data_IF_932351460684
#
_entry.id   IF_932351460684
#
_cell.length_a   1.000
_cell.length_b   1.000
_cell.length_c   1.000
_cell.angle_alpha   90.00
_cell.angle_beta   90.00
_cell.angle_gamma   90.00
#
_symmetry.space_group_name_H-M   'P 1'
#
loop_
_entity.id
_entity.type
_entity.pdbx_description
1 polymer ?
#
# COMPACT_ATOMS: atom_id res chain seq x y z
N UNK A 1 -43.96 46.45 -102.66
CA UNK A 1 -42.64 46.35 -102.29
C UNK A 1 -42.90 47.12 -101.15
N UNK A 2 -42.63 46.44 -99.64
CA UNK A 2 -42.76 47.05 -98.40
C UNK A 2 -41.44 46.86 -97.82
N UNK A 3 -40.65 47.76 -96.81
CA UNK A 3 -39.92 48.30 -96.34
C UNK A 3 -40.07 47.81 -94.68
N UNK A 4 -39.93 46.83 -94.51
CA UNK A 4 -40.02 46.64 -92.70
C UNK A 4 -39.32 46.99 -91.78
N UNK A 5 -39.34 48.36 -91.18
CA UNK A 5 -38.57 48.86 -90.12
C UNK A 5 -37.82 48.10 -88.83
N UNK A 6 -36.66 48.06 -87.93
CA UNK A 6 -36.80 46.98 -87.07
C UNK A 6 -37.34 48.36 -85.87
N UNK A 7 -38.09 47.60 -85.14
CA UNK A 7 -38.61 48.18 -83.78
C UNK A 7 -37.43 48.17 -82.56
N UNK A 8 -37.05 49.59 -82.26
CA UNK A 8 -36.07 49.78 -81.33
C UNK A 8 -36.79 49.08 -80.09
N UNK A 9 -36.40 48.03 -79.22
CA UNK A 9 -37.28 47.65 -77.63
C UNK A 9 -36.32 48.88 -76.64
N UNK A 10 -37.26 49.06 -75.72
CA UNK A 10 -37.25 50.57 -74.92
C UNK A 10 -36.22 49.72 -73.38
N UNK A 11 -35.34 50.60 -73.14
CA UNK A 11 -34.54 49.81 -72.34
C UNK A 11 -35.19 49.62 -70.43
N UNK A 12 -35.15 48.66 -70.15
CA UNK A 12 -36.20 48.61 -69.00
C UNK A 12 -35.27 49.43 -68.12
N UNK A 13 -35.76 50.51 -67.25
CA UNK A 13 -35.48 51.01 -66.44
C UNK A 13 -35.57 50.57 -65.27
N UNK A 14 -34.53 49.81 -64.65
CA UNK A 14 -34.37 49.53 -63.29
C UNK A 14 -34.52 50.34 -61.88
N UNK A 15 -35.92 49.67 -61.60
CA UNK A 15 -36.40 50.42 -60.23
C UNK A 15 -34.92 50.53 -59.11
N UNK A 16 -35.14 52.15 -58.57
CA UNK A 16 -34.01 52.38 -57.43
C UNK A 16 -34.42 51.69 -56.61
N UNK A 17 -35.59 51.46 -56.20
CA UNK A 17 -36.04 50.71 -55.19
C UNK A 17 -35.42 49.20 -55.24
N UNK A 18 -35.40 48.49 -56.16
CA UNK A 18 -34.39 47.41 -56.53
C UNK A 18 -33.08 47.12 -56.12
N UNK A 19 -32.34 48.38 -56.49
CA UNK A 19 -30.90 48.99 -56.18
C UNK A 19 -31.13 48.88 -54.65
N UNK A 20 -31.56 49.49 -54.21
CA UNK A 20 -31.74 49.63 -52.37
C UNK A 20 -31.80 48.56 -51.84
N UNK A 21 -32.43 47.75 -52.06
CA UNK A 21 -32.52 46.17 -51.70
C UNK A 21 -32.04 45.90 -51.60
N UNK A 22 -31.27 45.36 -52.94
CA UNK A 22 -29.96 44.79 -53.19
C UNK A 22 -29.05 45.30 -52.24
N UNK A 23 -29.08 46.54 -52.41
CA UNK A 23 -27.44 47.06 -51.05
C UNK A 23 -27.41 46.66 -50.22
N UNK A 24 -28.79 46.86 -49.71
CA UNK A 24 -29.22 46.44 -48.05
C UNK A 24 -28.84 45.05 -47.43
N UNK A 25 -29.31 43.86 -48.71
CA UNK A 25 -29.41 42.16 -48.63
C UNK A 25 -27.30 42.34 -48.60
N UNK A 26 -26.98 42.98 -49.77
CA UNK A 26 -25.00 43.08 -49.32
C UNK A 26 -24.92 43.35 -48.63
N UNK A 27 -25.03 44.63 -47.74
CA UNK A 27 -24.56 45.39 -46.77
C UNK A 27 -24.68 44.32 -45.86
N UNK A 28 -25.90 43.60 -45.32
CA UNK A 28 -26.46 42.87 -44.18
C UNK A 28 -25.73 41.79 -44.34
N UNK A 29 -25.43 41.33 -45.70
CA UNK A 29 -24.49 39.82 -45.95
C UNK A 29 -22.93 39.59 -45.68
N UNK A 30 -22.04 41.38 -46.25
CA UNK A 30 -21.14 41.82 -45.57
C UNK A 30 -20.98 41.82 -44.05
N UNK A 31 -21.79 42.43 -43.48
CA UNK A 31 -21.76 42.27 -42.04
C UNK A 31 -22.48 41.39 -41.63
N UNK A 32 -22.39 40.33 -41.88
CA UNK A 32 -22.93 38.96 -41.21
C UNK A 32 -21.81 38.51 -41.14
N UNK A 33 -20.91 38.37 -42.93
CA UNK A 33 -20.24 37.88 -42.68
C UNK A 33 -18.61 38.36 -42.56
N UNK A 34 -18.62 39.59 -42.09
CA UNK A 34 -17.42 40.19 -41.34
C UNK A 34 -17.62 39.88 -39.64
N UNK A 35 -18.89 39.78 -39.27
CA UNK A 35 -19.30 39.26 -37.50
C UNK A 35 -18.74 37.80 -37.34
N UNK A 36 -18.94 37.05 -38.59
CA UNK A 36 -18.69 35.28 -38.15
C UNK A 36 -17.61 35.11 -38.19
N UNK A 37 -16.33 35.64 -39.29
CA UNK A 37 -15.09 36.06 -39.81
C UNK A 37 -14.66 36.69 -38.56
N UNK A 38 -14.74 37.68 -37.85
CA UNK A 38 -14.11 37.81 -36.22
C UNK A 38 -14.20 37.07 -35.69
N UNK A 39 -15.42 36.54 -35.50
CA UNK A 39 -15.92 35.00 -34.03
C UNK A 39 -15.27 33.77 -34.44
N UNK A 40 -14.86 33.25 -35.49
CA UNK A 40 -14.11 32.18 -36.00
C UNK A 40 -12.46 32.59 -35.81
N UNK A 41 -12.15 33.65 -35.76
CA UNK A 41 -10.71 34.01 -35.98
C UNK A 41 -10.48 33.58 -33.90
N UNK A 42 -11.26 34.46 -33.28
CA UNK A 42 -10.91 34.46 -31.68
C UNK A 42 -11.56 33.21 -30.97
N UNK A 43 -12.65 32.02 -31.63
CA UNK A 43 -13.10 31.23 -31.41
C UNK A 43 -12.63 29.61 -31.85
N UNK A 44 -12.08 28.65 -31.05
CA UNK A 44 -12.14 27.04 -31.90
C UNK A 44 -13.22 26.40 -31.26
N UNK A 45 -13.97 25.59 -31.83
CA UNK A 45 -14.68 24.67 -31.67
C UNK A 45 -15.09 23.11 -32.19
N UNK A 46 -15.55 22.81 -31.19
CA UNK A 46 -15.99 21.43 -31.48
C UNK A 46 -16.61 20.50 -30.88
N UNK A 47 -17.23 19.58 -31.95
CA UNK A 47 -18.77 18.71 -31.35
C UNK A 47 -18.09 17.45 -30.80
N UNK A 48 -17.18 17.49 -30.89
CA UNK A 48 -16.40 15.72 -30.31
C UNK A 48 -15.97 16.17 -29.13
N UNK A 49 -16.31 15.91 -28.41
CA UNK A 49 -16.38 16.16 -26.79
C UNK A 49 -17.13 15.77 -25.95
N UNK A 50 -16.66 14.93 -24.66
CA UNK A 50 -17.66 14.20 -24.00
C UNK A 50 -16.87 14.39 -22.60
N UNK A 51 -17.88 14.48 -21.28
CA UNK A 51 -17.07 14.15 -19.65
C UNK A 51 -16.92 12.92 -19.52
N UNK A 52 -15.73 13.14 -19.21
CA UNK A 52 -15.04 11.86 -18.33
C UNK A 52 -14.99 12.17 -16.93
N UNK A 53 -14.79 10.74 -16.13
CA UNK A 53 -14.55 11.41 -15.07
C UNK A 53 -13.69 9.27 -14.16
N UNK A 54 -12.91 10.24 -13.46
CA UNK A 54 -12.52 8.79 -12.72
C UNK A 54 -13.27 7.35 -12.35
N UNK A 55 -13.02 6.39 -13.04
CA UNK A 55 -14.15 4.94 -12.27
C UNK A 55 -12.62 3.82 -11.83
N UNK A 56 -13.37 3.56 -10.40
CA UNK A 56 -13.00 2.62 -9.54
C UNK A 56 -13.24 1.70 -9.68
N UNK A 57 -12.79 0.54 -9.99
CA UNK A 57 -13.16 -0.37 -10.69
C UNK A 57 -13.22 -1.15 -8.74
N UNK A 58 -14.36 -2.01 -8.58
CA UNK A 58 -14.68 -3.12 -7.22
C UNK A 58 -13.96 -4.42 -7.88
N UNK A 59 -12.89 -5.03 -7.10
CA UNK A 59 -12.59 -6.32 -7.71
C UNK A 59 -12.85 -7.58 -6.20
N UNK A 60 -13.00 -8.23 -6.72
CA UNK A 60 -13.06 -9.07 -5.62
C UNK A 60 -11.15 -9.78 -5.32
N UNK A 61 -10.82 -9.37 -4.57
CA UNK A 61 -9.75 -10.41 -4.25
C UNK A 61 -9.35 -11.50 -3.44
N UNK A 62 -10.34 -11.67 -2.91
CA UNK A 62 -10.47 -13.30 -2.41
C UNK A 62 -11.54 -14.55 -3.17
N UNK A 63 -11.01 -15.79 -3.06
CA UNK A 63 -12.48 -16.44 -4.31
C UNK A 63 -13.24 -16.81 -3.40
N UNK A 64 -14.81 -16.97 -3.51
CA UNK A 64 -15.60 -17.96 -2.70
C UNK A 64 -16.84 -17.41 -3.25
N UNK A 65 -18.41 -17.74 -2.09
CA UNK A 65 -19.57 -17.98 -3.04
C UNK A 65 -20.18 -16.16 -2.51
N UNK A 66 -20.73 -15.65 -3.61
CA UNK A 66 -21.29 -14.16 -2.78
C UNK A 66 -22.56 -14.49 -2.16
N UNK A 67 -22.54 -14.19 -0.52
CA UNK A 67 -23.27 -14.47 0.39
C UNK A 67 -24.33 -13.50 0.29
N UNK A 68 -24.48 -11.81 0.33
CA UNK A 68 -25.76 -10.78 -0.17
C UNK A 68 -24.85 -9.62 -0.80
N UNK A 69 -25.56 -9.13 -1.75
CA UNK A 69 -25.37 -8.12 -2.45
C UNK A 69 -26.07 -6.63 -1.38
N UNK A 70 -25.31 -5.80 -1.11
CA UNK A 70 -25.95 -4.42 0.12
C UNK A 70 -26.38 -3.21 -1.03
N UNK A 71 -25.71 -2.97 -2.15
CA UNK A 71 -25.65 -1.97 -3.42
C UNK A 71 -27.29 -2.42 -4.56
N UNK A 72 -27.43 -1.49 -5.16
CA UNK A 72 -28.19 -1.80 -6.16
C UNK A 72 -27.65 -0.31 -7.61
N UNK A 73 -27.85 -1.01 -8.83
CA UNK A 73 -27.64 0.07 -10.01
C UNK A 73 -27.77 1.35 -9.61
N UNK A 74 -27.06 2.42 -9.84
CA UNK A 74 -26.94 3.34 -9.97
C UNK A 74 -27.28 4.29 -8.25
N UNK A 75 -27.09 3.32 -7.42
CA UNK A 75 -26.95 4.15 -5.90
C UNK A 75 -25.96 4.74 -5.89
N UNK A 76 -25.87 5.60 -5.03
CA UNK A 76 -25.18 6.51 -4.14
C UNK A 76 -23.98 5.79 -3.00
N UNK A 77 -23.35 5.93 -2.88
CA UNK A 77 -22.36 5.03 -2.06
C UNK A 77 -21.37 6.22 -1.71
N UNK A 78 -20.82 6.15 0.04
CA UNK A 78 -20.04 6.45 0.56
C UNK A 78 -18.71 5.83 0.73
N UNK A 79 -17.57 6.22 1.05
CA UNK A 79 -16.01 5.70 1.21
C UNK A 79 -16.46 4.43 2.88
N UNK A 80 -16.50 3.60 3.00
CA UNK A 80 -16.59 2.32 4.20
C UNK A 80 -17.94 2.01 3.79
N UNK A 81 -19.08 2.17 2.86
CA UNK A 81 -20.20 1.46 2.87
C UNK A 81 -19.58 0.19 2.18
N UNK A 82 -20.49 -0.82 2.60
CA UNK A 82 -20.24 -2.37 2.43
C UNK A 82 -21.35 -2.34 0.88
N UNK A 83 -20.39 -3.10 -0.04
CA UNK A 83 -20.96 -2.87 -1.06
C UNK A 83 -21.71 -4.65 -1.46
N UNK A 84 -20.60 -5.52 -0.90
CA UNK A 84 -21.33 -7.32 -0.62
C UNK A 84 -20.46 -7.88 0.11
N UNK A 85 -20.79 -9.06 0.69
CA UNK A 85 -20.50 -10.00 1.34
C UNK A 85 -19.94 -11.26 0.68
N UNK A 86 -18.86 -11.82 1.14
CA UNK A 86 -18.61 -13.25 0.86
C UNK A 86 -18.79 -14.15 2.21
N UNK A 87 -18.86 -15.34 1.31
CA UNK A 87 -18.99 -16.93 2.54
C UNK A 87 -17.38 -16.49 3.16
N UNK A 88 -17.48 -16.33 4.60
CA UNK A 88 -16.30 -15.76 5.36
C UNK A 88 -16.27 -17.14 6.22
N UNK A 89 -17.14 -18.39 6.32
CA UNK A 89 -17.19 -19.43 6.83
C UNK A 89 -15.57 -20.27 6.82
N UNK A 90 -15.32 -20.50 6.17
CA UNK A 90 -13.83 -21.44 5.79
C UNK A 90 -12.65 -20.65 6.65
N UNK A 91 -12.83 -18.87 5.96
CA UNK A 91 -11.72 -17.95 6.44
C UNK A 91 -11.90 -18.00 8.15
N UNK A 92 -13.08 -17.91 8.66
CA UNK A 92 -13.14 -17.76 10.15
C UNK A 92 -12.35 -19.39 10.85
N UNK A 93 -12.58 -20.33 10.36
CA UNK A 93 -11.86 -21.51 10.82
C UNK A 93 -10.50 -21.32 10.67
N UNK A 94 -9.88 -21.06 9.48
CA UNK A 94 -8.48 -20.71 9.36
C UNK A 94 -8.08 -20.14 10.26
N UNK A 95 -8.66 -18.37 10.94
CA UNK A 95 -8.07 -17.78 11.63
C UNK A 95 -8.35 -18.57 13.13
N UNK A 96 -9.81 -18.94 13.47
CA UNK A 96 -9.21 -19.86 14.81
C UNK A 96 -7.99 -21.14 14.75
N UNK A 97 -8.02 -21.87 13.93
CA UNK A 97 -6.61 -22.63 13.91
C UNK A 97 -5.57 -21.68 14.09
N UNK A 98 -5.06 -20.61 13.28
CA UNK A 98 -4.04 -19.72 13.55
C UNK A 98 -3.84 -19.35 14.72
N UNK A 99 -5.17 -19.13 15.60
CA UNK A 99 -5.16 -18.32 16.85
C UNK A 99 -5.05 -19.55 18.12
N UNK A 100 -5.59 -20.38 17.25
CA UNK A 100 -4.85 -21.52 18.73
C UNK A 100 -3.67 -22.31 18.22
N UNK A 101 -2.81 -22.03 17.52
CA UNK A 101 -1.74 -22.09 17.49
C UNK A 101 -0.83 -21.32 17.98
N UNK A 102 -1.02 -19.89 17.75
CA UNK A 102 -0.66 -18.87 18.71
C UNK A 102 -0.80 -19.55 20.13
N UNK A 103 -1.98 -19.54 20.54
CA UNK A 103 -1.90 -20.12 21.99
C UNK A 103 -0.78 -21.51 22.60
N UNK A 104 -0.86 -22.18 21.34
CA UNK A 104 0.08 -23.45 21.35
C UNK A 104 1.61 -22.77 21.62
N UNK A 105 1.42 -21.98 20.76
CA UNK A 105 3.62 -21.26 20.86
C UNK A 105 3.41 -20.57 22.36
N UNK A 106 2.37 -19.82 22.96
CA UNK A 106 2.43 -18.78 24.35
C UNK A 106 2.77 -20.17 25.65
N UNK A 107 2.18 -21.25 25.40
CA UNK A 107 2.23 -22.35 26.51
C UNK A 107 3.92 -22.92 26.09
N UNK A 108 3.87 -22.85 25.09
CA UNK A 108 5.96 -23.68 24.63
C UNK A 108 6.75 -22.63 25.02
N UNK A 109 6.47 -21.45 24.96
CA UNK A 109 7.32 -20.27 25.59
C UNK A 109 7.27 -20.07 26.94
N UNK A 110 5.96 -20.49 27.85
CA UNK A 110 5.93 -20.20 29.41
C UNK A 110 6.52 -21.89 29.99
N UNK A 111 6.34 -22.79 28.89
CA UNK A 111 7.03 -23.91 29.51
C UNK A 111 8.71 -23.83 29.47
N UNK A 112 9.01 -23.55 28.75
CA UNK A 112 10.85 -22.82 28.32
C UNK A 112 11.56 -22.03 29.28
N UNK A 113 10.12 -21.02 30.03
CA UNK A 113 10.63 -20.23 31.26
C UNK A 113 10.57 -21.13 32.23
N UNK A 114 9.90 -21.65 32.16
CA UNK A 114 9.54 -22.60 33.59
C UNK A 114 11.38 -23.76 33.74
N UNK A 115 11.58 -23.93 32.58
CA UNK A 115 12.69 -24.80 32.69
C UNK A 115 14.04 -24.22 32.88
N UNK A 116 14.22 -23.07 32.22
CA UNK A 116 15.46 -22.03 32.38
C UNK A 116 15.33 -21.41 34.08
N UNK A 117 14.27 -21.08 34.50
CA UNK A 117 14.10 -21.27 36.05
C UNK A 117 14.53 -22.74 36.63
N UNK A 118 14.17 -23.50 36.39
CA UNK A 118 14.86 -24.62 37.22
C UNK A 118 16.17 -24.54 37.24
N UNK A 119 16.59 -24.02 36.22
CA UNK A 119 17.99 -25.03 35.52
C UNK A 119 18.55 -24.06 36.47
N UNK A 120 18.02 -22.61 36.60
CA UNK A 120 19.27 -21.34 37.25
C UNK A 120 19.18 -21.69 39.21
N UNK A 121 18.06 -23.08 39.48
CA UNK A 121 18.18 -22.61 40.69
C UNK A 121 18.91 -23.83 40.79
N UNK A 122 19.32 -24.96 39.89
CA UNK A 122 20.43 -25.64 39.65
C UNK A 122 22.05 -25.47 39.88
N UNK A 123 22.13 -24.09 39.53
CA UNK A 123 23.49 -23.25 39.84
C UNK A 123 23.64 -22.95 41.23
N UNK A 124 22.64 -22.55 41.62
CA UNK A 124 22.34 -22.08 43.36
C UNK A 124 22.84 -23.13 44.08
N UNK A 125 22.54 -24.45 43.69
CA UNK A 125 22.95 -25.49 44.61
C UNK A 125 23.95 -26.10 44.11
N UNK A 126 24.86 -25.97 43.04
CA UNK A 126 26.67 -26.01 43.28
C UNK A 126 27.44 -25.37 43.53
N UNK A 127 26.79 -24.16 43.67
CA UNK A 127 27.36 -23.07 44.40
C UNK A 127 27.24 -22.63 45.54
N UNK A 128 26.44 -23.67 46.21
CA UNK A 128 26.14 -23.78 47.96
C UNK A 128 27.44 -25.22 47.73
N UNK A 129 27.19 -25.78 47.15
CA UNK A 129 28.51 -27.09 47.31
C UNK A 129 29.90 -26.42 47.37
N UNK A 130 30.17 -25.65 46.10
CA UNK A 130 31.67 -25.24 46.09
C UNK A 130 32.09 -23.78 47.85
N UNK A 131 30.96 -23.57 47.95
CA UNK A 131 30.75 -22.70 49.57
C UNK A 131 31.18 -23.73 50.58
N UNK A 132 30.47 -24.94 50.80
CA UNK A 132 30.83 -25.57 52.15
C UNK A 132 32.15 -26.11 51.56
N UNK A 133 32.81 -26.57 50.20
CA UNK A 133 34.27 -27.24 50.40
C UNK A 133 35.18 -25.77 50.63
N UNK A 134 34.76 -24.58 50.22
CA UNK A 134 35.66 -23.69 50.88
C UNK A 134 35.81 -23.63 52.40
N UNK A 135 34.62 -23.99 53.38
CA UNK A 135 34.58 -23.68 54.62
C UNK A 135 35.47 -24.73 55.06
N UNK A 136 35.28 -26.25 54.07
CA UNK A 136 36.11 -27.13 54.51
C UNK A 136 37.73 -27.22 54.70
N UNK A 137 38.45 -26.19 53.71
CA UNK A 137 39.73 -25.78 53.66
C UNK A 137 39.86 -24.95 54.84
N UNK A 138 39.33 -24.19 54.98
CA UNK A 138 39.50 -22.74 55.72
C UNK A 138 39.84 -23.85 57.14
N UNK A 139 38.93 -24.92 57.02
CA UNK A 139 39.26 -25.27 58.74
C UNK A 139 40.39 -26.64 58.16
N UNK A 140 40.81 -27.06 57.31
CA UNK A 140 41.82 -27.62 56.90
C UNK A 140 42.87 -26.39 57.30
N UNK A 141 42.96 -25.13 56.37
CA UNK A 141 44.24 -24.29 56.53
C UNK A 141 44.62 -24.76 57.88
N UNK A 142 43.50 -24.16 59.23
CA UNK A 142 44.16 -24.08 60.48
C UNK A 142 44.24 -25.36 61.18
N UNK A 143 44.67 -26.80 60.54
CA UNK A 143 44.95 -27.92 61.17
C UNK A 143 46.89 -27.85 60.37
N UNK A 144 46.67 -27.18 59.52
CA UNK A 144 48.15 -27.45 58.50
C UNK A 144 48.77 -26.41 59.26
N UNK A 145 48.02 -25.12 59.68
CA UNK A 145 49.10 -23.74 60.09
C UNK A 145 49.79 -24.58 61.74
N UNK A 146 48.71 -25.24 62.83
CA UNK A 146 48.75 -26.02 64.53
C UNK A 146 49.96 -26.71 63.60
N UNK A 147 49.94 -27.75 62.94
CA UNK A 147 51.07 -28.74 62.53
C UNK A 147 52.06 -28.59 61.91
N UNK A 148 52.15 -26.84 61.57
CA UNK A 148 53.45 -26.64 60.88
C UNK A 148 54.29 -25.64 61.64
N UNK A 149 53.29 -25.10 62.92
CA UNK A 149 54.23 -24.60 64.07
C UNK A 149 54.33 -25.89 65.14
N UNK A 150 54.05 -26.32 65.48
CA UNK A 150 54.25 -27.89 65.67
C UNK A 150 55.56 -28.32 65.49
N UNK A 151 55.57 -28.35 64.03
CA UNK A 151 57.06 -29.41 63.68
C UNK A 151 58.23 -28.32 64.15
N UNK A 152 57.76 -27.00 63.44
CA UNK A 152 58.61 -25.30 64.03
C UNK A 152 59.27 -25.65 65.49
N UNK A 153 58.52 -26.04 66.22
CA UNK A 153 59.17 -26.14 67.88
C UNK A 153 59.63 -27.23 67.74
N UNK A 154 59.42 -28.39 67.20
CA UNK A 154 59.99 -29.86 67.72
C UNK A 154 61.54 -29.84 66.81
N UNK A 155 61.37 -28.80 65.56
CA UNK A 155 63.17 -28.51 65.23
C UNK A 155 63.88 -27.68 65.66
N UNK A 156 63.78 -26.61 66.52
CA UNK A 156 64.22 -26.41 67.48
C UNK A 156 65.02 -27.00 68.68
N UNK A 157 63.82 -27.83 69.64
CA UNK A 157 63.70 -28.79 70.35
C UNK A 157 64.55 -30.29 70.25
N UNK A 158 64.93 -30.56 69.00
CA UNK A 158 66.10 -31.21 68.65
C UNK A 158 67.18 -31.05 68.47
N UNK A 159 67.52 -29.45 68.07
CA UNK A 159 68.84 -28.84 68.05
C UNK A 159 69.52 -28.93 69.37
N UNK A 160 68.94 -28.81 70.58
CA UNK A 160 68.76 -28.49 71.70
C UNK A 160 68.70 -30.01 72.69
N UNK A 161 68.79 -31.08 71.56
CA UNK A 161 68.62 -32.70 72.26
C UNK A 161 67.65 -32.82 73.25
N UNK A 162 66.69 -32.12 73.33
CA UNK A 162 65.63 -31.65 74.03
C UNK A 162 64.49 -32.75 74.28
N UNK A 163 64.20 -33.21 72.93
CA UNK A 163 63.52 -34.40 71.97
C UNK A 163 63.77 -35.02 71.29
N UNK A 164 63.18 -36.54 70.65
CA UNK A 164 63.73 -37.64 70.52
C UNK A 164 63.76 -37.34 68.66
N UNK A 165 64.63 -38.20 68.03
CA UNK A 165 64.54 -38.44 66.47
C UNK A 165 62.94 -38.47 66.18
N UNK A 166 62.66 -39.81 67.04
CA UNK A 166 61.02 -39.84 66.78
C UNK A 166 59.94 -39.04 67.13
N UNK A 167 60.21 -38.42 67.98
CA UNK A 167 59.42 -37.19 68.04
C UNK A 167 58.93 -36.06 67.06
N UNK A 168 60.20 -35.54 66.41
CA UNK A 168 60.46 -35.10 65.35
C UNK A 168 59.61 -35.79 64.20
N UNK A 169 60.50 -37.05 63.65
CA UNK A 169 59.42 -37.62 62.77
C UNK A 169 58.23 -37.65 63.20
N UNK A 170 57.55 -37.78 64.19
CA UNK A 170 56.55 -37.52 64.09
C UNK A 170 55.61 -36.59 64.18
N UNK A 171 56.32 -35.48 64.33
CA UNK A 171 55.63 -34.07 63.58
C UNK A 171 55.84 -33.73 62.71
N UNK A 172 57.02 -33.94 61.63
CA UNK A 172 56.59 -33.99 60.50
C UNK A 172 55.78 -34.83 59.68
N UNK A 173 55.49 -35.94 59.95
CA UNK A 173 54.65 -36.69 59.36
C UNK A 173 53.37 -36.47 59.59
N UNK A 174 52.73 -36.00 61.08
CA UNK A 174 51.50 -34.81 61.25
C UNK A 174 51.55 -33.74 60.04
N UNK A 175 52.22 -33.46 59.88
CA UNK A 175 52.80 -31.78 59.47
C UNK A 175 51.93 -32.23 57.56
N UNK A 176 52.65 -33.14 57.31
CA UNK A 176 52.88 -33.60 55.82
C UNK A 176 51.49 -34.16 55.46
N UNK A 177 50.89 -35.33 56.66
CA UNK A 177 49.21 -35.42 56.62
C UNK A 177 48.35 -34.22 56.51
N UNK A 178 48.39 -33.30 56.87
CA UNK A 178 47.31 -32.38 57.13
C UNK A 178 47.43 -31.44 56.09
N UNK A 179 48.71 -31.19 55.18
CA UNK A 179 49.09 -30.97 54.09
C UNK A 179 48.48 -31.25 52.75
N UNK A 180 48.55 -32.71 53.17
CA UNK A 180 47.92 -33.57 51.79
C UNK A 180 46.26 -33.60 51.95
N UNK A 181 46.17 -33.28 53.49
CA UNK A 181 44.41 -33.93 53.31
C UNK A 181 43.75 -32.71 53.03
N UNK A 182 44.37 -30.80 53.24
CA UNK A 182 44.04 -29.95 52.68
C UNK A 182 43.94 -29.78 51.12
N UNK A 183 45.24 -30.53 50.12
CA UNK A 183 45.07 -30.43 48.92
C UNK A 183 43.76 -31.71 48.40
N UNK A 184 43.58 -32.35 49.25
CA UNK A 184 42.13 -33.74 48.54
C UNK A 184 41.12 -32.17 48.85
N UNK A 185 40.91 -31.63 49.63
CA UNK A 185 39.93 -30.73 49.79
C UNK A 185 39.90 -29.41 48.75
N UNK A 186 40.96 -29.31 48.70
CA UNK A 186 41.29 -28.30 47.30
C UNK A 186 40.86 -28.73 45.92
N UNK A 187 40.99 -30.32 45.66
CA UNK A 187 40.89 -31.07 44.62
C UNK A 187 39.34 -30.95 44.32
N UNK A 188 38.55 -31.67 45.67
CA UNK A 188 37.36 -31.96 45.54
C UNK A 188 36.23 -30.53 45.47
N UNK A 189 36.94 -29.43 45.86
CA UNK A 189 36.59 -27.93 45.23
C UNK A 189 36.33 -27.62 43.94
N UNK A 190 37.85 -27.93 43.47
CA UNK A 190 38.06 -27.60 41.99
C UNK A 190 36.87 -28.45 41.19
N UNK A 191 36.75 -29.89 41.61
CA UNK A 191 35.69 -30.69 40.76
C UNK A 191 34.21 -30.05 41.00
N UNK A 192 33.76 -29.58 42.34
CA UNK A 192 32.82 -28.50 42.67
C UNK A 192 32.71 -27.76 41.86
N UNK A 193 33.41 -26.75 41.51
CA UNK A 193 33.42 -25.66 40.39
C UNK A 193 33.62 -26.06 38.94
N UNK A 194 33.99 -27.10 38.21
CA UNK A 194 33.84 -28.13 37.36
C UNK A 194 32.51 -28.21 36.87
N UNK A 195 31.75 -28.70 37.90
CA UNK A 195 30.40 -28.93 37.99
C UNK A 195 29.10 -28.13 37.88
N UNK A 196 29.45 -27.05 38.07
CA UNK A 196 28.90 -25.31 38.60
C UNK A 196 29.11 -24.73 36.91
N UNK A 197 30.30 -24.76 36.20
CA UNK A 197 30.62 -24.80 35.07
C UNK A 197 29.85 -25.33 33.75
N UNK A 198 29.55 -26.66 34.10
CA UNK A 198 28.87 -27.54 32.98
C UNK A 198 27.41 -27.32 33.44
N UNK A 199 26.89 -27.00 34.85
CA UNK A 199 25.10 -26.64 34.88
C UNK A 199 25.19 -25.19 34.50
N UNK A 200 26.32 -24.28 34.80
CA UNK A 200 25.77 -22.61 34.15
C UNK A 200 25.78 -23.35 32.29
N UNK A 201 26.77 -23.74 31.47
CA UNK A 201 26.81 -24.01 30.06
C UNK A 201 25.27 -25.01 29.99
N UNK A 202 24.97 -25.65 30.27
CA UNK A 202 22.95 -26.20 30.27
C UNK A 202 22.20 -25.08 30.52
N UNK A 203 22.49 -24.23 31.42
CA UNK A 203 21.46 -23.30 32.02
C UNK A 203 21.84 -22.49 30.88
N UNK A 204 22.53 -22.03 30.07
CA UNK A 204 22.64 -21.04 29.24
C UNK A 204 22.08 -21.30 27.61
N UNK A 205 22.21 -22.69 27.71
CA UNK A 205 21.73 -23.63 26.35
C UNK A 205 19.59 -23.82 26.43
N UNK A 206 19.63 -23.82 27.70
CA UNK A 206 17.98 -23.91 27.91
C UNK A 206 17.39 -22.70 27.88
N UNK A 207 18.30 -21.50 28.53
CA UNK A 207 17.86 -19.89 28.21
C UNK A 207 18.06 -19.66 26.56
N UNK A 208 18.48 -19.85 25.83
CA UNK A 208 18.70 -20.01 24.50
C UNK A 208 17.06 -20.45 23.85
N UNK A 209 16.68 -21.36 23.96
CA UNK A 209 15.76 -22.13 24.03
C UNK A 209 14.33 -21.04 23.92
N UNK A 210 14.23 -20.12 25.08
CA UNK A 210 13.36 -19.22 25.62
C UNK A 210 13.34 -18.05 24.05
N UNK A 211 14.51 -17.79 23.64
CA UNK A 211 14.39 -16.80 22.87
C UNK A 211 14.27 -17.56 21.28
N UNK A 212 14.01 -19.03 21.23
CA UNK A 212 13.75 -19.83 20.28
C UNK A 212 11.78 -19.45 19.76
N UNK A 213 11.51 -19.78 21.22
CA UNK A 213 10.21 -19.89 21.44
C UNK A 213 9.04 -18.46 21.20
N UNK A 214 10.21 -17.18 21.39
CA UNK A 214 9.80 -16.24 21.53
C UNK A 214 9.65 -15.48 19.76
N UNK A 215 10.81 -15.97 18.97
CA UNK A 215 10.57 -15.98 17.91
C UNK A 215 10.00 -16.79 17.03
N UNK A 216 8.88 -17.90 17.97
CA UNK A 216 7.99 -18.74 17.22
C UNK A 216 6.45 -17.65 17.43
N UNK A 217 6.78 -17.18 18.57
CA UNK A 217 5.30 -16.38 19.13
C UNK A 217 4.84 -15.71 17.93
N UNK A 218 5.97 -14.19 17.28
CA UNK A 218 6.13 -13.71 16.64
C UNK A 218 5.86 -13.74 15.06
N UNK A 219 6.39 -15.43 14.53
CA UNK A 219 6.01 -15.82 13.62
C UNK A 219 4.64 -16.63 13.46
N UNK A 220 3.54 -16.96 14.77
CA UNK A 220 2.65 -17.37 14.65
C UNK A 220 1.54 -15.99 14.98
N UNK A 221 2.14 -15.00 15.49
CA UNK A 221 1.19 -13.60 15.17
C UNK A 221 1.34 -12.89 13.86
N UNK A 222 2.28 -13.23 12.96
CA UNK A 222 2.15 -12.81 11.31
C UNK A 222 0.78 -13.75 10.97
N UNK A 223 0.99 -15.41 11.08
CA UNK A 223 -0.22 -16.09 10.66
C UNK A 223 -1.40 -15.84 11.09
N UNK A 224 -1.62 -15.21 12.35
CA UNK A 224 -2.96 -14.60 12.64
C UNK A 224 -3.34 -13.35 11.67
N UNK A 225 -2.14 -12.44 11.87
CA UNK A 225 -2.53 -11.35 11.23
C UNK A 225 -3.22 -11.35 9.45
N UNK A 226 -2.14 -12.71 9.04
CA UNK A 226 -2.88 -13.04 7.43
C UNK A 226 -4.15 -13.41 7.43
N UNK A 227 -4.76 -14.17 8.54
CA UNK A 227 -6.14 -14.62 8.27
C UNK A 227 -6.59 -13.89 8.28
N UNK A 228 -6.67 -12.71 9.32
CA UNK A 228 -7.48 -11.62 9.81
C UNK A 228 -7.35 -10.71 8.66
N UNK A 229 -6.50 -10.51 7.82
CA UNK A 229 -6.59 -9.64 6.78
C UNK A 229 -7.23 -10.45 5.62
N UNK A 230 -7.24 -11.66 5.43
CA UNK A 230 -7.91 -12.56 4.62
C UNK A 230 -9.54 -12.74 4.70
N UNK A 231 -9.74 -12.62 5.96
CA UNK A 231 -10.95 -12.55 6.61
C UNK A 231 -12.02 -11.05 6.05
N UNK A 232 -10.65 -10.04 6.39
CA UNK A 232 -11.23 -9.02 6.19
C UNK A 232 -11.26 -9.13 4.32
N UNK A 233 -10.63 -9.43 3.65
CA UNK A 233 -11.47 -9.16 2.19
C UNK A 233 -12.90 -9.87 2.07
N UNK A 234 -13.43 -10.36 2.92
CA UNK A 234 -15.02 -10.97 2.50
C UNK A 234 -15.74 -10.14 2.65
N UNK A 235 -15.68 -9.07 3.33
CA UNK A 235 -16.48 -7.97 3.16
C UNK A 235 -15.74 -6.88 2.25
N UNK A 236 -16.77 -6.58 1.24
CA UNK A 236 -16.08 -5.25 0.36
C UNK A 236 -16.21 -4.24 0.52
N UNK A 237 -16.00 -3.53 0.13
CA UNK A 237 -16.59 -1.72 0.73
C UNK A 237 -16.00 -0.70 -0.46
N UNK A 238 -16.37 0.23 -0.35
CA UNK A 238 -15.82 1.67 -1.15
C UNK A 238 -15.05 2.15 -1.18
N UNK A 239 -14.18 2.44 -1.70
CA UNK A 239 -13.22 3.03 -1.57
C UNK A 239 -12.94 4.27 -1.50
N UNK A 240 -13.73 4.90 -2.09
CA UNK A 240 -14.23 6.46 -2.31
C UNK A 240 -15.87 6.23 -2.46
N UNK A 241 -16.25 7.62 -2.61
CA UNK A 241 -17.34 8.11 -2.67
C UNK A 241 -17.75 8.53 -4.44
N UNK A 242 -19.44 7.71 -4.75
CA UNK A 242 -19.62 7.67 -5.87
C UNK A 242 -21.09 7.48 -6.12
N UNK A 243 -20.92 7.15 -7.50
CA UNK A 243 -22.30 6.15 -7.69
C UNK A 243 -22.03 4.91 -8.54
N UNK A 244 -22.94 4.04 -7.68
CA UNK A 244 -22.50 2.49 -8.10
C UNK A 244 -23.03 2.31 -9.79
N UNK A 245 -22.05 1.89 -10.44
CA UNK A 245 -22.15 1.69 -12.02
C UNK A 245 -23.51 -0.20 -12.05
N UNK A 246 -23.80 -0.50 -13.09
CA UNK A 246 -24.61 -1.57 -13.06
C UNK A 246 -24.03 -2.60 -12.49
N UNK A 247 -24.97 -3.54 -11.56
CA UNK A 247 -24.33 -4.98 -10.76
C UNK A 247 -24.56 -5.85 -11.12
N UNK A 248 -23.95 -6.64 -12.00
CA UNK A 248 -24.05 -7.78 -12.93
C UNK A 248 -24.16 -9.17 -11.98
N UNK A 249 -23.81 -9.12 -11.00
CA UNK A 249 -22.84 -10.22 -10.09
C UNK A 249 -24.55 -10.40 -8.75
N UNK A 250 -24.35 -11.59 -8.59
CA UNK A 250 -25.78 -12.33 -8.00
C UNK A 250 -25.47 -12.83 -6.84
N UNK A 251 -26.28 -13.13 -5.78
CA UNK A 251 -26.17 -13.58 -4.79
C UNK A 251 -25.90 -15.37 -4.70
N UNK A 252 -25.10 -16.15 -4.33
CA UNK A 252 -24.91 -17.83 -4.67
C UNK A 252 -23.88 -17.93 -5.66
N UNK A 253 -23.68 -16.43 -6.71
CA UNK A 253 -22.50 -16.57 -7.64
C UNK A 253 -21.13 -17.34 -6.96
N UNK A 254 -20.63 -18.18 -7.44
CA UNK A 254 -18.88 -18.02 -7.30
C UNK A 254 -18.17 -16.85 -7.71
N UNK A 255 -17.37 -15.95 -6.89
CA UNK A 255 -16.53 -15.00 -7.44
C UNK A 255 -14.96 -15.97 -7.31
N UNK A 256 -13.79 -15.01 -8.34
CA UNK A 256 -12.56 -15.55 -8.37
C UNK A 256 -11.71 -14.38 -7.97
N UNK A 257 -11.18 -14.90 -7.40
CA UNK A 257 -9.61 -14.10 -7.05
C UNK A 257 -9.43 -12.63 -8.14
N UNK A 258 -9.49 -11.47 -8.22
CA UNK A 258 -8.92 -10.40 -9.42
C UNK A 258 -10.20 -10.77 -9.82
N UNK A 259 -11.35 -10.71 -10.23
CA UNK A 259 -12.55 -10.94 -11.29
C UNK A 259 -12.93 -9.40 -10.65
N UNK A 260 -13.43 -8.40 -11.37
CA UNK A 260 -13.95 -6.95 -11.92
C UNK A 260 -15.33 -7.70 -11.49
N UNK A 261 -15.85 -6.91 -10.46
CA UNK A 261 -17.51 -7.24 -10.22
C UNK A 261 -18.77 -5.92 -10.61
N UNK A 262 -18.10 -4.84 -10.46
CA UNK A 262 -18.38 -3.32 -11.00
C UNK A 262 -18.03 -2.31 -10.84
N UNK A 263 -18.01 -1.60 -11.03
CA UNK A 263 -17.52 0.09 -10.97
C UNK A 263 -18.21 1.36 -10.37
N UNK A 264 -17.19 2.20 -9.47
CA UNK A 264 -17.97 3.16 -8.79
C UNK A 264 -17.45 4.46 -9.69
N UNK A 265 -18.29 4.97 -10.29
CA UNK A 265 -17.95 6.69 -10.90
C UNK A 265 -18.07 7.55 -9.83
N UNK A 266 -16.76 8.20 -9.98
CA UNK A 266 -16.65 8.90 -8.86
C UNK A 266 -16.78 10.60 -9.06
N UNK A 267 -18.01 10.74 -8.32
CA UNK A 267 -18.77 12.35 -8.44
C UNK A 267 -17.32 13.71 -8.52
N UNK A 268 -16.17 13.44 -7.65
CA UNK A 268 -15.39 14.85 -6.81
C UNK A 268 -14.58 15.01 -8.37
N UNK A 269 -14.32 14.52 -9.55
CA UNK A 269 -12.84 14.71 -10.62
C UNK A 269 -14.14 14.47 -12.06
N UNK A 270 -14.57 15.46 -12.52
CA UNK A 270 -14.88 15.57 -14.13
C UNK A 270 -14.21 16.40 -14.48
N UNK A 271 -14.32 15.49 -16.12
CA UNK A 271 -13.45 17.00 -16.91
C UNK A 271 -13.73 16.95 -18.22
N UNK A 272 -14.04 17.36 -19.35
CA UNK A 272 -14.46 17.48 -21.11
C UNK A 272 -12.97 16.67 -21.26
N UNK A 273 -13.01 15.76 -22.20
CA UNK A 273 -12.39 15.26 -22.80
C UNK A 273 -12.57 15.77 -24.68
N UNK A 274 -12.06 16.88 -25.42
CA UNK A 274 -12.49 17.83 -26.23
C UNK A 274 -11.57 16.98 -27.49
N UNK A 275 -12.02 16.64 -28.84
CA UNK A 275 -11.00 16.25 -29.73
C UNK A 275 -10.98 17.61 -30.83
N UNK A 276 -9.69 18.04 -30.92
CA UNK A 276 -9.63 19.03 -31.69
C UNK A 276 -8.96 18.71 -32.91
N UNK A 277 -9.06 18.97 -34.17
CA UNK A 277 -8.33 18.45 -35.44
C UNK A 277 -6.96 19.13 -35.54
N UNK A 278 -6.00 18.55 -36.08
CA UNK A 278 -4.76 18.69 -36.07
C UNK A 278 -4.30 20.56 -36.58
N UNK A 279 -5.12 20.86 -37.53
CA UNK A 279 -5.33 22.17 -38.01
C UNK A 279 -5.47 22.98 -36.87
N UNK A 280 -6.22 22.78 -35.75
CA UNK A 280 -6.86 23.88 -34.93
C UNK A 280 -5.63 23.70 -33.59
N UNK A 281 -4.91 22.92 -33.54
CA UNK A 281 -3.67 22.59 -32.61
C UNK A 281 -3.06 24.29 -32.11
N UNK A 282 -2.99 24.70 -33.59
CA UNK A 282 -1.71 25.44 -32.95
C UNK A 282 -2.04 26.78 -32.48
N UNK A 283 -3.54 26.82 -32.74
CA UNK A 283 -4.21 27.96 -31.84
C UNK A 283 -4.73 27.64 -30.42
N UNK A 284 -4.28 26.71 -29.69
CA UNK A 284 -4.26 26.04 -28.31
C UNK A 284 -3.95 26.10 -27.71
N UNK A 285 -3.77 27.07 -26.25
CA UNK A 285 -2.93 26.67 -25.39
C UNK A 285 -3.73 26.65 -24.27
N UNK A 286 -2.76 26.12 -22.86
CA UNK A 286 -2.79 25.94 -21.40
C UNK A 286 -3.35 27.30 -21.39
N UNK A 287 -4.35 26.83 -20.10
CA UNK A 287 -4.86 28.39 -19.17
C UNK A 287 -6.09 29.10 -20.30
N UNK A 288 -6.47 28.68 -21.31
CA UNK A 288 -7.05 28.76 -22.38
C UNK A 288 -8.85 28.96 -21.68
N UNK A 289 -9.35 30.15 -21.74
CA UNK A 289 -10.72 29.70 -21.17
C UNK A 289 -12.03 29.03 -22.58
N UNK A 290 -12.80 28.17 -21.59
CA UNK A 290 -13.22 27.17 -22.29
C UNK A 290 -15.09 27.54 -22.16
N UNK A 291 -16.01 28.02 -22.98
CA UNK A 291 -17.32 27.50 -22.89
C UNK A 291 -17.75 26.38 -23.21
N UNK A 292 -18.88 25.51 -21.90
CA UNK A 292 -19.20 23.99 -22.35
C UNK A 292 -20.44 23.85 -22.37
N UNK A 293 -21.40 23.47 -23.19
CA UNK A 293 -22.62 23.13 -23.75
C UNK A 293 -22.48 22.08 -23.50
N UNK A 294 -23.29 21.79 -22.22
CA UNK A 294 -23.92 20.09 -22.47
C UNK A 294 -25.02 20.08 -22.99
N UNK A 295 -25.44 18.98 -24.18
CA UNK A 295 -26.78 18.93 -24.61
C UNK A 295 -27.58 18.39 -23.52
N UNK A 296 -27.58 17.78 -22.58
CA UNK A 296 -28.25 17.70 -21.16
C UNK A 296 -28.94 19.44 -20.73
N UNK A 297 -28.30 19.81 -20.99
CA UNK A 297 -28.70 21.43 -19.99
C UNK A 297 -28.45 22.78 -20.78
N UNK A 298 -29.33 22.74 -22.01
CA UNK A 298 -28.85 23.34 -23.02
C UNK A 298 -29.74 25.20 -22.59
N UNK A 299 -30.25 25.42 -21.86
CA UNK A 299 -29.81 26.98 -21.26
C UNK A 299 -28.75 27.25 -19.76
N UNK A 300 -27.71 26.20 -19.70
CA UNK A 300 -26.52 26.40 -18.84
C UNK A 300 -25.04 26.25 -19.23
N UNK A 301 -24.48 27.02 -19.05
CA UNK A 301 -23.41 27.21 -19.72
C UNK A 301 -22.17 26.86 -18.67
N UNK A 302 -21.23 25.69 -18.74
CA UNK A 302 -20.18 25.68 -17.97
C UNK A 302 -18.94 26.27 -18.28
N UNK A 303 -18.20 26.77 -17.04
CA UNK A 303 -17.27 27.26 -17.30
C UNK A 303 -15.86 26.37 -17.07
N UNK A 304 -15.09 25.99 -18.15
CA UNK A 304 -13.58 25.38 -17.79
C UNK A 304 -12.71 25.99 -18.51
N UNK A 305 -11.25 25.43 -18.43
CA UNK A 305 -9.82 25.91 -18.55
C UNK A 305 -9.35 24.71 -19.40
N UNK A 306 -8.63 24.89 -20.58
CA UNK A 306 -7.49 24.01 -21.25
C UNK A 306 -6.50 23.71 -19.73
N UNK A 307 -6.46 22.41 -19.68
CA UNK A 307 -5.58 21.85 -18.89
C UNK A 307 -4.36 21.46 -19.23
N UNK A 308 -4.33 20.17 -20.39
CA UNK A 308 -3.95 20.05 -20.65
C UNK A 308 -3.97 19.41 -22.23
N UNK A 309 -3.14 19.02 -22.96
CA UNK A 309 -3.33 18.12 -24.47
C UNK A 309 -2.32 17.07 -23.82
N UNK A 310 -2.88 15.94 -24.92
CA UNK A 310 -3.02 14.61 -25.03
C UNK A 310 -1.40 14.64 -26.08
N UNK A 311 -0.78 13.34 -25.31
CA UNK A 311 0.59 13.30 -26.01
C UNK A 311 0.78 13.11 -27.05
N UNK A 312 -0.40 12.59 -27.30
CA UNK A 312 -0.29 11.65 -29.06
C UNK A 312 -1.78 11.89 -29.52
N UNK A 313 -1.82 11.96 -30.86
CA UNK A 313 -3.45 11.47 -31.49
C UNK A 313 -4.31 10.52 -31.06
N UNK A 314 -5.37 10.49 -30.83
CA UNK A 314 -6.56 9.67 -30.59
C UNK A 314 -5.96 8.05 -31.06
N UNK A 315 -5.66 7.94 -32.77
CA UNK A 315 -5.50 6.92 -33.78
C UNK A 315 -3.85 6.25 -33.15
N UNK A 316 -2.87 6.61 -32.42
CA UNK A 316 -1.96 5.99 -32.08
C UNK A 316 -2.02 5.15 -30.72
N UNK A 317 -3.14 5.66 -29.39
CA UNK A 317 -3.44 4.91 -28.94
C UNK A 317 -4.38 4.11 -28.86
N UNK A 318 -4.64 3.95 -30.08
CA UNK A 318 -6.21 3.03 -30.46
C UNK A 318 -5.39 1.17 -30.56
N UNK A 319 -6.29 0.70 -29.46
CA UNK A 319 -5.94 -0.70 -29.67
C UNK A 319 -5.57 -1.48 -30.81
N UNK A 320 -6.49 -1.24 -31.71
CA UNK A 320 -6.01 -1.44 -33.55
C UNK A 320 -5.84 -0.17 -34.14
N UNK A 321 -4.58 0.25 -34.32
CA UNK A 321 -4.30 1.37 -34.82
C UNK A 321 -4.50 1.08 -36.86
N UNK A 322 -4.90 2.06 -37.20
CA UNK A 322 -5.41 1.87 -38.76
C UNK A 322 -4.25 1.45 -40.17
N UNK A 323 -3.88 0.57 -39.54
CA UNK A 323 -2.46 0.56 -40.28
C UNK A 323 -3.49 -0.05 -42.28
N UNK A 324 -2.71 0.71 -42.45
CA UNK A 324 -3.07 1.19 -44.67
C UNK A 324 -2.48 -0.35 -45.13
N UNK A 325 -2.59 -1.69 -44.94
CA UNK A 325 -2.24 -2.35 -45.61
C UNK A 325 -1.68 -2.27 -46.94
N UNK A 326 -2.25 -1.58 -47.95
CA UNK A 326 -2.66 -1.77 -48.93
C UNK A 326 -1.49 -0.73 -49.55
N UNK A 327 -0.52 -0.35 -48.71
CA UNK A 327 0.35 0.17 -49.24
C UNK A 327 0.28 2.22 -49.64
N UNK A 328 -0.81 2.48 -50.13
CA UNK A 328 -1.45 3.99 -50.49
C UNK A 328 -1.53 4.55 -48.94
N UNK A 329 -0.83 5.57 -48.82
CA UNK A 329 -0.76 6.73 -47.29
C UNK A 329 -2.08 7.72 -47.83
N UNK A 330 -2.95 8.01 -47.43
CA UNK A 330 -3.88 8.13 -47.07
C UNK A 330 -4.01 9.60 -46.06
N UNK A 331 -3.36 11.14 -46.66
CA UNK A 331 -3.45 11.92 -45.37
C UNK A 331 -4.81 12.48 -45.26
N UNK A 332 -4.85 11.74 -43.58
CA UNK A 332 -6.37 12.36 -42.97
C UNK A 332 -5.86 13.17 -42.00
N UNK A 333 -7.27 13.73 -41.36
CA UNK A 333 -6.44 14.74 -40.41
C UNK A 333 -6.64 14.54 -39.00
N UNK A 334 -5.74 14.27 -38.71
CA UNK A 334 -5.81 13.33 -36.95
C UNK A 334 -6.32 14.29 -36.08
N UNK A 335 -7.16 13.97 -35.41
CA UNK A 335 -8.18 14.63 -33.74
C UNK A 335 -6.83 14.26 -32.64
N UNK A 336 -6.05 15.45 -31.92
CA UNK A 336 -6.03 15.73 -30.83
C UNK A 336 -6.92 16.01 -29.25
N UNK A 337 -7.10 14.87 -28.70
CA UNK A 337 -7.19 14.86 -27.06
C UNK A 337 -6.54 16.39 -26.73
N UNK A 338 -7.92 17.01 -26.28
CA UNK A 338 -7.55 17.89 -25.06
C UNK A 338 -8.21 17.91 -23.84
N UNK A 339 -7.80 17.85 -23.02
CA UNK A 339 -8.36 17.77 -21.41
C UNK A 339 -8.59 19.50 -20.93
N UNK A 340 -9.85 19.60 -20.59
CA UNK A 340 -10.67 20.49 -20.02
C UNK A 340 -11.02 20.86 -18.65
N UNK A 341 -10.79 21.25 -17.85
CA UNK A 341 -11.14 20.97 -16.16
C UNK A 341 -12.33 21.91 -16.03
N UNK A 342 -13.49 21.65 -14.97
CA UNK A 342 -14.52 22.89 -14.76
C UNK A 342 -13.24 24.13 -13.73
N UNK A 343 -13.90 25.27 -14.17
CA UNK A 343 -13.50 26.20 -13.04
C UNK A 343 -14.37 26.25 -11.88
N UNK A 344 -15.80 26.28 -11.78
CA UNK A 344 -16.45 26.06 -10.55
C UNK A 344 -16.53 24.66 -10.29
N UNK A 345 -15.74 24.22 -9.52
CA UNK A 345 -16.20 22.88 -9.11
C UNK A 345 -17.72 22.58 -8.03
N UNK A 346 -18.08 23.39 -7.36
CA UNK A 346 -19.29 24.00 -6.96
C UNK A 346 -20.20 24.16 -7.75
N UNK A 347 -20.97 24.52 -8.85
CA UNK A 347 -21.95 24.07 -9.64
C UNK A 347 -23.01 22.76 -9.50
N UNK A 348 -23.66 22.96 -8.90
CA UNK A 348 -24.81 22.12 -8.87
C UNK A 348 -25.11 21.08 -9.99
N UNK A 349 -25.01 21.53 -11.52
CA UNK A 349 -24.97 21.24 -11.98
C UNK A 349 -23.89 20.13 -12.72
N UNK A 350 -22.84 20.59 -12.70
CA UNK A 350 -21.76 19.34 -12.61
C UNK A 350 -21.93 18.11 -12.32
N UNK A 351 -23.12 17.92 -11.20
CA UNK A 351 -23.14 17.06 -10.12
C UNK A 351 -24.04 16.00 -10.76
N UNK A 352 -24.68 16.50 -12.05
CA UNK A 352 -26.05 16.16 -12.13
C UNK A 352 -25.36 15.73 -13.65
N UNK A 353 -23.89 15.92 -14.17
CA UNK A 353 -22.82 15.29 -15.30
C UNK A 353 -23.14 14.11 -15.47
N UNK A 354 -22.78 13.00 -16.15
CA UNK A 354 -22.38 11.83 -16.39
C UNK A 354 -21.16 11.67 -17.29
N UNK A 355 -20.26 10.64 -17.18
CA UNK A 355 -19.29 10.33 -17.63
C UNK A 355 -20.09 9.82 -19.15
N UNK A 356 -19.81 10.36 -20.71
CA UNK A 356 -19.98 9.96 -21.90
C UNK A 356 -21.12 10.83 -22.28
N UNK A 357 -21.79 11.78 -21.42
CA UNK A 357 -22.78 12.73 -22.41
C UNK A 357 -21.75 13.72 -22.97
N UNK A 358 -21.88 13.81 -24.08
CA UNK A 358 -22.11 14.60 -25.31
C UNK A 358 -21.88 16.19 -25.02
N UNK A 359 -20.78 17.33 -25.05
CA UNK A 359 -20.95 18.24 -24.76
C UNK A 359 -20.31 18.99 -26.18
N UNK A 360 -20.78 20.37 -26.65
CA UNK A 360 -19.96 21.01 -27.03
C UNK A 360 -19.09 22.03 -26.38
N UNK A 361 -17.64 22.35 -27.04
CA UNK A 361 -16.97 22.88 -26.74
C UNK A 361 -16.28 24.04 -27.57
N UNK A 362 -16.55 25.60 -26.95
CA UNK A 362 -16.17 26.33 -27.55
C UNK A 362 -14.81 27.47 -27.10
N UNK A 363 -13.58 26.88 -27.19
CA UNK A 363 -11.96 27.87 -27.10
C UNK A 363 -11.80 28.91 -27.04
N UNK A 364 -12.11 29.89 -26.12
CA UNK A 364 -11.22 31.38 -26.19
C UNK A 364 -10.38 31.54 -26.50
N UNK A 365 -9.94 31.83 -27.88
CA UNK A 365 -7.95 32.11 -28.21
C UNK A 365 -7.85 33.28 -28.24
N UNK A 366 -7.06 33.99 -26.85
CA UNK A 366 -6.20 34.86 -26.55
C UNK A 366 -5.42 35.49 -27.80
N UNK A 367 -5.70 36.47 -28.23
CA UNK A 367 -4.38 37.45 -28.92
C UNK A 367 -3.58 37.28 -28.63
#
# INVERSE_FOLDING_TARGET
MSANKPTITAANKKSKKFIIILVLLVAGGLWFGLTKYFYNKKHEETDDAQIESNISPVISKISGYLLKVYVKDNQYVKKGDTLLTIDDRDLKIILQQTEAALGTAGSNLSAAQANSSAARKNINTTQAAIATANAQIESAKVNVWRTSEDLKRYENLIKDHSVTQQQYEQALAAQQLAERQMQVLITQRNQAATQTGVVTSQTNATTQQIGVAGSIIKQRQVDVENAKLNLSYTTIIAHENGLVSKVPVQEGQFLQAGQSLFSIVLNNNKWVVANFKETQYNKLAEGQKVTIHADAFPKHDFIGVVSSFAAATGSKFALLPADNASGNFVKVVQRLPVKIDFVDSQDTYITKLRPGMNVFVDVHIAE
#
